data_IF_588584563739
#
_entry.id   IF_588584563739
#
_cell.length_a   1.000
_cell.length_b   1.000
_cell.length_c   1.000
_cell.angle_alpha   90.00
_cell.angle_beta   90.00
_cell.angle_gamma   90.00
#
_symmetry.space_group_name_H-M   'P 1'
#
loop_
_entity.id
_entity.type
_entity.pdbx_description
1 polymer ?
#
# COMPACT_ATOMS: atom_id res chain seq x y z
N UNK A 1 -14.98 4.82 4.19
CA UNK A 1 -15.21 5.75 2.83
C UNK A 1 -16.62 5.74 2.79
N UNK A 2 -17.27 6.86 2.09
CA UNK A 2 -18.61 6.96 1.97
C UNK A 2 -19.10 5.66 1.03
N UNK A 3 -18.92 4.98 1.58
CA UNK A 3 -20.01 3.71 0.77
C UNK A 3 -20.50 2.62 1.41
N UNK A 4 -21.24 1.94 1.07
CA UNK A 4 -21.71 0.93 1.96
C UNK A 4 -20.82 -0.12 2.03
N UNK A 5 -21.15 -0.35 3.64
CA UNK A 5 -19.93 -1.20 4.58
C UNK A 5 -18.92 -0.35 4.87
N UNK A 6 -18.75 0.69 4.70
CA UNK A 6 -17.87 1.89 5.26
C UNK A 6 -16.70 1.51 5.27
N UNK A 7 -16.13 1.03 3.97
CA UNK A 7 -14.95 0.38 3.59
C UNK A 7 -13.69 1.58 4.42
N UNK A 8 -12.83 0.81 4.47
CA UNK A 8 -10.98 1.76 5.21
C UNK A 8 -10.10 1.31 3.96
N UNK A 9 -8.88 1.75 3.59
CA UNK A 9 -7.85 1.82 3.01
C UNK A 9 -6.79 1.13 3.88
N UNK A 10 -6.84 -0.10 4.12
CA UNK A 10 -6.24 -0.55 5.04
C UNK A 10 -5.13 -1.08 4.76
N UNK A 11 -3.55 -0.46 5.29
CA UNK A 11 -2.37 -1.05 5.23
C UNK A 11 -2.42 -2.49 4.57
N UNK A 12 -1.54 -2.94 4.29
CA UNK A 12 -0.96 -4.69 4.19
C UNK A 12 0.00 -4.96 3.66
N UNK A 13 0.62 -6.08 4.26
CA UNK A 13 1.53 -6.52 4.14
C UNK A 13 2.00 -7.17 2.55
N UNK A 14 3.13 -7.03 1.92
CA UNK A 14 2.82 -7.94 0.81
C UNK A 14 2.28 -9.22 0.45
N UNK A 15 2.76 -10.04 1.85
CA UNK A 15 1.82 -11.59 1.25
C UNK A 15 0.45 -11.55 2.04
N UNK A 16 -0.22 -10.14 2.38
CA UNK A 16 -1.54 -10.49 1.58
C UNK A 16 -2.03 -9.82 0.92
N UNK A 17 -1.20 -9.32 -0.03
CA UNK A 17 -1.46 -9.32 -1.70
C UNK A 17 -1.51 -10.19 -2.44
N UNK A 18 -2.91 -10.81 -2.99
CA UNK A 18 -3.30 -12.03 -3.28
C UNK A 18 -4.36 -11.42 -3.89
N UNK A 19 -4.40 -12.74 -5.08
CA UNK A 19 -5.29 -12.64 -5.97
C UNK A 19 -7.08 -12.71 -5.71
N UNK A 20 -7.53 -13.39 -4.84
CA UNK A 20 -8.30 -13.24 -3.73
C UNK A 20 -8.67 -12.51 -2.62
N UNK A 21 -7.80 -11.46 -2.44
CA UNK A 21 -7.80 -10.52 -1.66
C UNK A 21 -8.96 -9.91 -1.64
N UNK A 22 -9.99 -10.04 -0.69
CA UNK A 22 -11.71 -8.80 -0.63
C UNK A 22 -11.04 -7.90 -0.09
N UNK A 23 -11.48 -6.49 -0.71
CA UNK A 23 -11.39 -5.42 0.07
C UNK A 23 -12.50 -5.17 0.90
N UNK A 24 -13.71 -5.38 1.21
CA UNK A 24 -14.73 -4.86 1.31
C UNK A 24 -14.81 -5.60 3.22
N UNK A 25 -13.98 -6.88 3.82
CA UNK A 25 -13.84 -6.97 4.44
C UNK A 25 -13.56 -6.26 5.67
N UNK A 26 -12.28 -4.89 5.04
CA UNK A 26 -11.93 -4.12 6.09
C UNK A 26 -12.85 -2.57 6.28
N UNK A 27 -13.83 -2.46 7.40
CA UNK A 27 -14.72 -1.87 7.48
C UNK A 27 -14.38 -1.28 8.95
N UNK A 28 -14.93 -0.03 9.66
CA UNK A 28 -14.84 0.52 10.32
C UNK A 28 -15.16 -0.04 11.48
N UNK A 29 -15.81 -0.90 11.70
CA UNK A 29 -15.71 -1.99 12.54
C UNK A 29 -15.05 -3.29 13.06
N UNK A 30 -14.09 -3.55 11.47
CA UNK A 30 -13.15 -4.62 11.25
C UNK A 30 -11.89 -4.41 11.98
N UNK A 31 -11.32 -3.10 11.06
CA UNK A 31 -10.29 -2.80 11.06
C UNK A 31 -9.02 -2.48 12.81
N UNK A 32 -10.46 -2.14 13.57
CA UNK A 32 -9.30 -1.62 14.74
C UNK A 32 -8.59 -3.02 15.54
N UNK A 33 -9.52 -4.17 15.40
CA UNK A 33 -8.54 -4.93 15.77
C UNK A 33 -7.82 -5.91 15.26
N UNK A 34 -8.28 -5.62 13.34
CA UNK A 34 -6.87 -6.09 12.59
C UNK A 34 -5.92 -5.09 12.46
N UNK A 35 -5.68 -3.80 12.54
CA UNK A 35 -4.62 -3.27 13.16
C UNK A 35 -3.77 -3.24 14.36
N UNK A 36 -4.45 -3.13 15.39
CA UNK A 36 -3.78 -4.31 16.73
C UNK A 36 -2.68 -5.15 16.61
N UNK A 37 -3.01 -6.15 15.55
CA UNK A 37 -2.25 -7.16 15.04
C UNK A 37 -1.56 -6.79 13.24
N UNK A 38 -1.60 -6.25 12.95
CA UNK A 38 -0.54 -5.85 11.77
C UNK A 38 1.05 -4.83 12.15
N UNK A 39 1.73 -5.86 11.05
CA UNK A 39 2.75 -5.39 11.13
C UNK A 39 3.00 -4.66 9.54
N UNK A 40 2.30 -4.02 8.81
CA UNK A 40 2.00 -3.34 7.63
C UNK A 40 2.53 -1.99 8.21
N UNK A 41 3.84 -1.53 7.16
CA UNK A 41 4.20 -0.45 7.28
C UNK A 41 5.09 0.16 8.45
N UNK A 42 5.34 -1.15 9.56
CA UNK A 42 6.15 -0.81 10.31
C UNK A 42 7.29 -0.01 10.00
N UNK A 43 8.24 -0.09 9.08
CA UNK A 43 9.61 0.57 8.72
C UNK A 43 9.34 1.75 7.50
N UNK A 44 7.87 1.96 7.70
CA UNK A 44 7.87 3.49 6.95
C UNK A 44 8.86 4.32 6.99
N UNK A 45 9.33 5.20 8.15
CA UNK A 45 10.22 6.54 8.07
C UNK A 45 11.08 5.57 7.88
N UNK A 46 12.04 4.52 7.80
CA UNK A 46 13.37 4.12 7.99
C UNK A 46 13.82 3.49 6.16
N UNK A 47 12.54 3.73 5.69
CA UNK A 47 11.88 2.78 4.05
C UNK A 47 12.54 4.26 3.40
N UNK A 48 12.56 5.44 3.71
CA UNK A 48 13.43 6.54 3.15
C UNK A 48 13.97 6.41 1.65
N UNK A 49 14.15 6.89 0.53
CA UNK A 49 15.18 6.44 -0.73
C UNK A 49 15.16 7.49 -1.21
N UNK A 50 16.89 7.65 -1.73
CA UNK A 50 16.82 9.40 -2.62
C UNK A 50 16.24 8.82 -3.98
N UNK A 51 15.63 10.12 -4.72
CA UNK A 51 15.13 10.03 -5.54
C UNK A 51 15.92 10.13 -6.26
N UNK A 52 17.07 10.81 -6.18
CA UNK A 52 17.93 11.23 -7.73
C UNK A 52 18.06 9.55 -8.51
N UNK A 53 18.03 8.34 -8.23
CA UNK A 53 18.21 6.87 -9.32
C UNK A 53 16.51 6.68 -9.79
N UNK A 54 15.73 7.28 -9.16
CA UNK A 54 14.23 7.10 -9.68
C UNK A 54 14.30 8.25 -11.55
N UNK A 55 14.43 9.40 -10.99
CA UNK A 55 15.10 10.66 -12.01
C UNK A 55 15.66 9.89 -13.37
N UNK A 56 16.93 9.04 -12.97
CA UNK A 56 17.85 8.21 -13.78
C UNK A 56 17.12 7.23 -14.62
N UNK A 57 16.53 6.71 -13.85
CA UNK A 57 15.32 5.79 -14.57
C UNK A 57 14.21 6.06 -15.17
N UNK A 58 13.52 7.09 -15.09
CA UNK A 58 12.51 7.55 -15.77
C UNK A 58 13.27 8.65 -17.04
N UNK A 59 14.31 9.21 -16.95
CA UNK A 59 15.08 9.91 -18.16
C UNK A 59 15.29 8.38 -19.29
N UNK A 60 16.10 7.74 -18.69
CA UNK A 60 16.68 6.39 -19.49
C UNK A 60 15.05 5.97 -20.31
N UNK A 61 14.13 5.79 -19.77
CA UNK A 61 12.76 5.27 -20.37
C UNK A 61 12.50 6.05 -20.97
N UNK A 62 11.76 7.17 -20.81
CA UNK A 62 11.49 8.58 -21.82
C UNK A 62 12.83 8.41 -23.13
N UNK A 63 14.22 8.60 -23.07
CA UNK A 63 15.04 7.85 -23.98
C UNK A 63 14.74 6.72 -25.12
N UNK A 64 13.92 5.89 -24.39
CA UNK A 64 13.82 4.60 -25.23
C UNK A 64 12.54 4.42 -25.79
N UNK A 65 11.68 5.22 -25.47
CA UNK A 65 10.06 5.69 -25.77
C UNK A 65 10.07 6.59 -27.18
N UNK A 66 11.27 7.62 -26.97
CA UNK A 66 11.46 8.19 -28.32
C UNK A 66 12.44 7.82 -29.67
#
# INVERSE_FOLDING_TARGET
>A
RARPGATVSMPLTWKQVKTDLDPKRYTIRTVPGLLAKSMAWKDYSEGHRALEPAIRRLARSMKQAA
#
